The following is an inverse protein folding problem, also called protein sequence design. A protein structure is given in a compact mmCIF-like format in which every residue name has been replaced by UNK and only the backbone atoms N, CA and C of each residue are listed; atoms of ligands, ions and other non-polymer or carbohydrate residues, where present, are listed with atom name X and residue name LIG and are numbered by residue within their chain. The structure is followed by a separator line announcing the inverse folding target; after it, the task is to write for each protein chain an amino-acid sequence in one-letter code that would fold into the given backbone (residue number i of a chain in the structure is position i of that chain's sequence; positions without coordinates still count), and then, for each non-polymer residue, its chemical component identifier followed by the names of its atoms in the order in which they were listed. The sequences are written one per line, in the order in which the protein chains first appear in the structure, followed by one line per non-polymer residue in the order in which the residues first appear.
data_IF_029664738071
#
_entry.id   IF_029664738071
#
_cell.length_a   1.000
_cell.length_b   1.000
_cell.length_c   1.000
_cell.angle_alpha   90.00
_cell.angle_beta   90.00
_cell.angle_gamma   90.00
#
_symmetry.space_group_name_H-M   'P 1'
#
loop_
_entity.id
_entity.type
_entity.pdbx_description
1 polymer ?
#
# COMPACT_ATOMS: atom_id res chain seq x y z
N UNK A 1 -8.98 41.38 46.91
CA UNK A 1 -9.28 40.93 45.70
C UNK A 1 -8.17 40.72 44.93
N UNK A 2 -7.02 41.32 45.29
CA UNK A 2 -5.64 40.84 44.98
C UNK A 2 -5.18 38.95 44.29
N UNK A 3 -5.28 39.09 45.25
CA UNK A 3 -5.42 37.54 45.19
C UNK A 3 -5.57 36.72 44.45
N UNK A 4 -7.49 37.30 43.80
CA UNK A 4 -7.83 36.84 43.04
C UNK A 4 -7.78 37.20 41.76
N UNK A 5 -7.32 38.35 41.51
CA UNK A 5 -6.80 38.72 40.34
C UNK A 5 -5.31 38.24 40.17
N UNK A 6 -4.72 37.56 40.81
CA UNK A 6 -3.58 36.48 40.61
C UNK A 6 -3.73 35.19 39.98
N UNK A 7 -4.76 34.58 40.73
CA UNK A 7 -5.25 33.76 40.64
C UNK A 7 -6.00 33.36 39.38
N UNK A 8 -6.41 34.16 38.66
CA UNK A 8 -7.11 34.44 37.18
C UNK A 8 -5.96 34.95 35.85
N UNK A 9 -4.86 35.72 36.40
CA UNK A 9 -4.03 36.04 35.40
C UNK A 9 -3.30 34.64 35.66
N UNK A 10 -3.00 33.68 36.44
CA UNK A 10 -2.35 32.27 35.80
C UNK A 10 -3.15 31.42 35.19
N UNK A 11 -4.05 31.34 35.56
CA UNK A 11 -5.56 30.13 35.02
C UNK A 11 -5.20 31.12 33.42
N UNK A 12 -5.42 32.09 33.01
CA UNK A 12 -5.27 32.73 31.78
C UNK A 12 -4.08 31.88 31.07
N UNK A 13 -3.07 32.46 31.83
CA UNK A 13 -1.74 32.37 31.28
C UNK A 13 -1.55 30.61 31.04
N UNK A 14 -1.88 29.75 31.62
CA UNK A 14 -1.74 28.69 31.24
C UNK A 14 -2.79 28.16 30.30
N UNK A 15 -4.00 28.89 30.26
CA UNK A 15 -4.88 28.43 28.73
C UNK A 15 -4.03 28.48 27.44
N UNK A 16 -3.27 29.88 27.44
CA UNK A 16 -2.82 30.37 26.68
C UNK A 16 -1.29 29.77 26.00
N UNK A 17 -1.05 29.60 27.28
CA UNK A 17 0.72 28.18 27.07
C UNK A 17 -0.28 27.02 26.28
N UNK A 18 -1.21 26.08 26.99
CA UNK A 18 -1.44 25.15 26.15
C UNK A 18 -2.30 25.00 24.82
N UNK A 19 -2.34 26.31 24.70
CA UNK A 19 -3.21 26.85 22.79
C UNK A 19 -1.61 26.84 22.18
N UNK A 20 -0.68 27.22 22.46
CA UNK A 20 0.50 27.60 21.95
C UNK A 20 1.32 26.10 21.38
N UNK A 21 0.53 25.21 22.85
CA UNK A 21 1.14 23.85 22.40
C UNK A 21 0.75 23.04 21.40
N UNK A 22 -0.79 23.11 21.39
CA UNK A 22 -1.79 22.42 20.67
C UNK A 22 -1.76 22.66 19.41
N UNK A 23 -1.67 24.19 19.07
CA UNK A 23 -0.66 25.08 17.77
C UNK A 23 0.45 24.50 17.05
N UNK A 24 1.35 24.43 18.20
CA UNK A 24 2.81 23.75 17.71
C UNK A 24 2.72 22.04 17.33
N UNK A 25 1.97 21.70 18.34
CA UNK A 25 1.98 20.10 17.61
C UNK A 25 1.04 19.93 16.55
N UNK A 26 0.14 20.42 16.15
CA UNK A 26 -0.79 20.63 15.01
C UNK A 26 0.30 20.86 13.62
N UNK A 27 1.09 21.72 13.70
CA UNK A 27 1.91 22.20 12.94
C UNK A 27 3.31 21.49 12.45
N UNK A 28 3.34 20.01 13.03
CA UNK A 28 3.99 18.92 12.75
C UNK A 28 3.24 18.08 11.52
N UNK A 29 2.44 18.58 10.58
CA UNK A 29 2.44 18.04 9.35
C UNK A 29 3.86 18.52 9.04
N UNK A 30 4.88 18.06 8.06
CA UNK A 30 6.02 18.08 8.10
C UNK A 30 5.57 18.63 6.46
N UNK A 31 6.04 19.65 6.38
CA UNK A 31 5.84 20.24 4.94
C UNK A 31 7.50 20.43 4.57
N UNK A 32 7.64 19.20 4.09
CA UNK A 32 9.14 18.49 3.49
C UNK A 32 9.65 19.41 2.76
N UNK A 33 10.65 20.20 2.34
CA UNK A 33 11.29 20.16 1.63
C UNK A 33 11.27 19.98 0.52
N UNK A 34 10.76 20.46 -0.64
CA UNK A 34 10.56 19.54 -2.17
C UNK A 34 12.21 19.44 -2.02
N UNK A 35 12.66 18.09 -2.72
CA UNK A 35 13.75 17.26 -2.63
C UNK A 35 14.38 18.17 -3.43
N UNK A 36 15.32 18.54 -3.79
CA UNK A 36 15.91 19.78 -4.97
C UNK A 36 16.40 18.52 -6.29
N UNK A 37 15.99 18.39 -6.89
CA UNK A 37 15.79 17.61 -8.58
C UNK A 37 17.28 17.20 -8.68
N UNK A 38 17.82 16.26 -8.42
CA UNK A 38 19.05 15.56 -9.11
C UNK A 38 19.55 15.58 -10.39
N UNK A 39 20.30 16.51 -10.94
CA UNK A 39 20.75 16.42 -12.42
C UNK A 39 21.30 14.91 -13.13
N UNK A 40 20.92 14.26 -13.36
CA UNK A 40 21.72 13.10 -13.79
C UNK A 40 22.16 13.72 -15.37
N UNK A 41 23.67 13.20 -15.91
CA UNK A 41 24.10 14.31 -17.15
C UNK A 41 23.19 13.89 -18.11
N UNK A 42 22.08 12.99 -17.99
CA UNK A 42 20.96 13.07 -19.55
C UNK A 42 19.83 13.32 -19.64
N UNK A 43 20.22 14.84 -18.96
CA UNK A 43 18.96 15.58 -18.62
C UNK A 43 17.43 14.95 -18.29
N UNK A 44 17.50 13.72 -17.84
CA UNK A 44 16.40 13.18 -17.08
C UNK A 44 15.97 14.04 -15.92
N UNK A 45 15.03 14.47 -16.07
CA UNK A 45 14.15 15.11 -14.25
C UNK A 45 13.94 13.33 -13.65
N UNK A 46 14.81 13.02 -12.78
CA UNK A 46 14.12 12.07 -11.59
C UNK A 46 13.78 12.84 -10.37
N UNK A 47 12.64 13.17 -10.09
CA UNK A 47 12.64 13.90 -8.89
C UNK A 47 12.42 12.19 -8.04
N UNK A 48 13.37 11.91 -7.27
CA UNK A 48 13.91 10.99 -6.18
C UNK A 48 12.21 10.52 -5.39
N UNK A 49 11.66 9.80 -5.79
CA UNK A 49 10.65 9.41 -5.06
C UNK A 49 10.61 8.69 -3.62
N UNK A 50 10.21 8.64 -2.74
CA UNK A 50 10.07 8.09 -1.36
C UNK A 50 9.86 6.44 -2.15
N UNK A 51 10.59 5.58 -1.37
CA UNK A 51 10.26 4.40 -1.41
C UNK A 51 8.31 3.87 -1.45
N UNK A 52 7.52 3.34 -1.96
CA UNK A 52 6.02 2.72 -1.09
C UNK A 52 6.48 2.36 -0.22
N UNK A 53 7.60 1.51 0.02
CA UNK A 53 7.40 0.75 1.57
C UNK A 53 7.48 1.51 2.77
N UNK A 54 7.58 3.24 2.42
CA UNK A 54 7.15 3.78 3.21
C UNK A 54 5.80 4.26 3.99
N UNK A 55 4.85 4.30 2.90
CA UNK A 55 3.62 4.35 2.86
C UNK A 55 2.72 3.27 2.87
N UNK A 56 3.20 2.05 2.43
CA UNK A 56 2.43 1.08 2.65
C UNK A 56 2.20 0.46 4.02
N UNK A 57 2.77 0.87 4.96
CA UNK A 57 2.18 0.59 5.87
C UNK A 57 1.38 1.00 6.79
N UNK A 58 0.73 1.72 6.14
CA UNK A 58 -0.97 3.09 6.80
C UNK A 58 -1.67 2.01 5.95
N UNK A 59 -1.43 1.20 5.29
CA UNK A 59 -2.42 0.53 4.46
C UNK A 59 -2.71 -1.15 4.76
N UNK A 60 -1.70 -1.75 4.94
CA UNK A 60 -1.86 -3.31 5.36
C UNK A 60 -1.52 -3.26 6.57
N UNK A 61 -1.98 -4.60 7.13
CA UNK A 61 -1.61 -4.87 8.42
C UNK A 61 -0.54 -5.35 8.70
N UNK A 62 0.08 -5.53 9.95
CA UNK A 62 1.21 -5.86 10.38
C UNK A 62 1.14 -7.19 10.54
N UNK A 63 2.49 -7.79 11.08
CA UNK A 63 2.26 -9.31 10.64
C UNK A 63 1.36 -9.71 11.90
N UNK A 64 1.85 -9.03 13.18
CA UNK A 64 1.48 -9.37 14.35
C UNK A 64 -0.64 -9.01 14.25
N UNK A 65 -0.93 -8.21 13.62
CA UNK A 65 -2.22 -7.84 13.30
C UNK A 65 -2.67 -8.86 12.71
N UNK A 66 -2.08 -9.73 11.07
CA UNK A 66 -2.50 -10.58 10.91
C UNK A 66 -2.42 -12.15 11.96
N UNK A 67 -1.65 -12.33 12.64
CA UNK A 67 -1.49 -13.25 13.65
C UNK A 67 -2.43 -12.95 14.83
N UNK A 68 -2.96 -12.35 15.23
CA UNK A 68 -4.12 -12.13 15.92
C UNK A 68 -5.37 -12.40 15.03
N UNK A 69 -5.30 -11.41 14.10
CA UNK A 69 -6.77 -11.54 13.06
C UNK A 69 -6.98 -13.32 12.80
N UNK A 70 -5.70 -14.12 11.95
CA UNK A 70 -6.27 -15.71 12.29
C UNK A 70 -6.10 -16.55 13.52
N UNK A 71 -6.08 -15.98 14.67
CA UNK A 71 -5.89 -16.58 16.09
C UNK A 71 -7.37 -16.86 16.06
N UNK A 72 -8.36 -16.31 15.85
CA UNK A 72 -9.93 -16.24 15.69
C UNK A 72 -10.83 -17.24 14.82
N UNK A 73 -9.97 -17.64 13.97
CA UNK A 73 -10.48 -18.37 12.38
C UNK A 73 -10.20 -19.84 12.01
N UNK A 74 -11.04 -20.55 11.96
CA UNK A 74 -11.58 -21.46 11.68
C UNK A 74 -11.36 -22.44 9.72
N UNK A 75 -11.80 -21.64 9.36
CA UNK A 75 -12.22 -21.47 8.32
C UNK A 75 -11.88 -20.41 6.81
N UNK A 76 -11.22 -21.01 5.94
CA UNK A 76 -11.10 -20.07 5.07
C UNK A 76 -12.53 -19.41 4.13
N UNK A 77 -12.58 -18.53 3.13
CA UNK A 77 -13.59 -18.84 2.39
C UNK A 77 -14.66 -19.27 1.60
N UNK A 78 -13.83 -20.22 1.34
CA UNK A 78 -14.06 -21.56 0.64
C UNK A 78 -14.69 -22.69 1.86
N UNK A 79 -14.83 -22.15 2.71
CA UNK A 79 -14.88 -23.32 4.09
C UNK A 79 -13.99 -24.67 4.35
N UNK A 80 -12.74 -24.14 4.05
CA UNK A 80 -11.50 -25.30 3.98
C UNK A 80 -11.00 -24.77 5.30
N UNK A 81 -10.70 -26.29 6.08
CA UNK A 81 -10.74 -25.86 7.47
C UNK A 81 -8.82 -25.11 7.63
N UNK A 82 -8.67 -24.24 8.45
CA UNK A 82 -6.95 -23.58 8.87
C UNK A 82 -6.56 -24.12 9.99
N UNK A 83 -5.39 -25.12 9.89
CA UNK A 83 -4.55 -25.21 10.82
C UNK A 83 -3.98 -24.80 11.32
N UNK A 84 -2.88 -24.75 12.74
CA UNK A 84 -1.72 -23.73 12.57
C UNK A 84 -0.77 -23.67 11.80
N UNK A 85 -0.58 -24.28 11.27
CA UNK A 85 0.26 -24.66 10.30
C UNK A 85 0.22 -23.73 8.98
N UNK A 86 -1.23 -23.61 8.85
CA UNK A 86 -1.98 -23.23 7.31
C UNK A 86 -1.84 -21.49 7.51
N UNK A 87 -1.93 -21.43 9.28
CA UNK A 87 -1.86 -19.84 9.74
C UNK A 87 -0.64 -18.96 9.30
N UNK A 88 0.31 -19.83 10.20
CA UNK A 88 1.84 -19.52 9.84
C UNK A 88 2.06 -19.20 8.47
N UNK A 89 1.87 -20.31 7.71
CA UNK A 89 1.96 -20.39 5.63
C UNK A 89 1.64 -19.08 5.37
N UNK A 90 0.19 -19.00 6.09
CA UNK A 90 -0.61 -17.42 5.11
C UNK A 90 0.05 -16.20 5.92
N UNK A 91 0.84 -16.19 6.75
CA UNK A 91 1.35 -14.74 7.27
C UNK A 91 2.55 -14.83 6.91
N UNK A 92 3.53 -15.41 6.88
CA UNK A 92 4.33 -15.66 5.84
C UNK A 92 4.55 -15.53 4.50
N UNK A 93 3.87 -15.89 4.12
CA UNK A 93 3.29 -15.61 2.61
C UNK A 93 3.06 -14.30 2.03
N UNK A 94 2.44 -13.58 3.15
CA UNK A 94 1.53 -12.32 2.78
C UNK A 94 2.92 -11.18 2.87
N UNK A 95 3.96 -11.62 3.69
CA UNK A 95 5.16 -10.61 4.03
C UNK A 95 5.89 -10.97 2.62
N UNK A 96 6.09 -12.28 2.49
CA UNK A 96 7.07 -12.58 1.45
C UNK A 96 6.54 -11.41 -0.01
N UNK A 97 5.23 -11.96 -0.21
CA UNK A 97 4.35 -11.20 -1.70
C UNK A 97 4.56 -9.67 -1.55
N UNK A 98 4.53 -9.24 -0.56
CA UNK A 98 4.21 -7.98 -0.23
C UNK A 98 5.73 -7.19 -0.26
N UNK A 99 6.91 -7.62 -0.01
CA UNK A 99 8.59 -7.63 -0.18
C UNK A 99 8.45 -7.52 -1.92
N UNK A 100 8.44 -9.05 -2.19
CA UNK A 100 8.44 -9.11 -3.78
C UNK A 100 8.02 -8.15 -4.87
N UNK A 101 6.56 -7.83 -4.57
CA UNK A 101 5.87 -6.82 -5.45
C UNK A 101 6.35 -5.15 -5.20
N UNK A 102 6.84 -4.94 -3.96
CA UNK A 102 7.97 -3.56 -3.37
C UNK A 102 8.59 -3.43 -4.48
N UNK A 103 10.04 -4.73 -4.00
CA UNK A 103 10.93 -4.90 -4.66
C UNK A 103 11.15 -4.75 -6.66
N UNK A 104 9.96 -5.30 -7.09
CA UNK A 104 9.25 -5.12 -8.70
C UNK A 104 9.25 -3.58 -8.55
N UNK A 105 8.35 -2.49 -7.83
CA UNK A 105 8.16 -1.43 -8.35
C UNK A 105 9.37 -0.92 -8.01
N UNK A 106 10.09 -0.59 -6.67
CA UNK A 106 11.55 0.09 -6.70
C UNK A 106 12.68 -0.47 -7.93
N UNK A 107 12.62 -1.26 -8.46
CA UNK A 107 13.50 -1.90 -9.66
C UNK A 107 13.18 -1.57 -10.87
N UNK A 108 11.68 -1.25 -10.97
CA UNK A 108 10.99 -0.63 -12.35
C UNK A 108 11.49 0.90 -12.28
N UNK A 109 11.31 1.50 -10.85
CA UNK A 109 11.16 3.10 -10.92
C UNK A 109 12.49 3.39 -11.29
N UNK A 110 13.72 2.45 -10.74
CA UNK A 110 14.99 2.79 -11.41
C UNK A 110 15.16 2.25 -12.64
N UNK A 111 14.96 1.67 -13.34
CA UNK A 111 14.63 1.19 -14.92
C UNK A 111 13.88 1.96 -15.13
N UNK A 112 13.31 2.93 -15.06
CA UNK A 112 11.91 3.90 -15.92
C UNK A 112 10.87 3.61 -16.13
N UNK A 113 10.67 2.21 -15.40
CA UNK A 113 9.30 1.41 -16.28
C UNK A 113 7.80 2.45 -15.74
N UNK A 114 6.89 2.55 -16.59
CA UNK A 114 5.94 3.27 -16.88
C UNK A 114 4.73 2.52 -16.12
N UNK A 115 4.51 1.33 -16.94
CA UNK A 115 3.43 0.87 -16.45
C UNK A 115 3.86 -0.64 -15.53
N UNK A 116 2.83 -1.24 -14.97
CA UNK A 116 2.66 -2.67 -14.68
C UNK A 116 1.86 -3.04 -14.49
N UNK A 117 1.47 -4.36 -14.98
CA UNK A 117 0.08 -5.12 -14.67
C UNK A 117 0.22 -5.87 -13.74
N UNK A 118 -1.10 -6.26 -13.31
CA UNK A 118 -1.40 -7.63 -12.49
C UNK A 118 -0.85 -8.96 -12.70
N UNK A 119 -0.36 -9.90 -12.94
CA UNK A 119 -0.46 -11.25 -13.20
C UNK A 119 -1.00 -12.30 -11.97
N UNK A 120 -1.56 -13.02 -12.39
CA UNK A 120 -2.24 -14.32 -11.32
C UNK A 120 -1.45 -15.30 -11.85
N UNK A 121 -0.77 -16.25 -10.99
CA UNK A 121 -0.55 -17.25 -11.51
C UNK A 121 -1.79 -18.40 -11.36
N UNK A 122 -2.67 -18.24 -10.56
CA UNK A 122 -3.81 -18.96 -10.28
C UNK A 122 -4.71 -18.56 -10.40
N UNK A 123 -6.06 -18.81 -11.03
CA UNK A 123 -7.45 -18.09 -10.50
C UNK A 123 -7.77 -17.74 -9.16
N UNK A 124 -7.83 -16.16 -8.69
CA UNK A 124 -8.22 -15.94 -7.13
C UNK A 124 -9.79 -15.42 -7.27
N UNK A 125 -10.43 -15.78 -6.66
CA UNK A 125 -12.06 -15.73 -6.18
C UNK A 125 -12.24 -14.10 -5.40
N UNK A 126 -11.12 -13.50 -4.57
CA UNK A 126 -10.76 -12.63 -4.00
C UNK A 126 -10.71 -11.78 -4.70
N UNK A 127 -9.69 -11.54 -5.89
CA UNK A 127 -9.50 -10.74 -6.44
C UNK A 127 -10.12 -10.40 -7.77
N UNK A 128 -10.76 -11.53 -8.22
CA UNK A 128 -11.61 -11.50 -9.64
C UNK A 128 -12.97 -10.64 -9.80
N UNK A 129 -13.11 -9.40 -10.51
CA UNK A 129 -14.02 -9.14 -10.94
C UNK A 129 -13.90 -7.82 -10.07
N UNK A 130 -12.66 -7.47 -9.35
CA UNK A 130 -12.19 -6.23 -8.90
C UNK A 130 -10.65 -6.22 -9.54
N UNK A 131 -10.26 -6.91 -10.01
CA UNK A 131 -9.20 -6.86 -10.32
C UNK A 131 -8.63 -8.09 -11.62
N UNK A 132 -8.46 -7.85 -12.18
CA UNK A 132 -8.41 -8.79 -13.61
C UNK A 132 -6.79 -8.92 -13.92
N UNK A 133 -6.99 -10.55 -14.67
CA UNK A 133 -5.09 -10.22 -15.00
C UNK A 133 -5.01 -9.33 -16.18
N UNK A 134 -3.81 -8.85 -16.54
CA UNK A 134 -3.77 -7.47 -17.66
C UNK A 134 -4.27 -6.21 -17.17
N UNK A 135 -4.86 -6.28 -16.03
CA UNK A 135 -5.33 -4.85 -15.84
C UNK A 135 -3.77 -4.10 -15.11
N UNK A 136 -3.64 -2.73 -15.53
CA UNK A 136 -2.42 -2.36 -15.31
C UNK A 136 -2.65 -0.75 -14.64
N UNK A 137 -1.19 -0.61 -13.53
CA UNK A 137 -1.45 0.95 -13.18
C UNK A 137 0.14 1.40 -13.44
N UNK A 138 -0.18 2.64 -13.53
CA UNK A 138 0.63 3.64 -14.01
C UNK A 138 1.91 3.75 -12.60
N UNK A 139 3.63 3.72 -12.73
CA UNK A 139 3.83 4.25 -11.77
C UNK A 139 3.45 5.23 -10.62
N UNK A 140 2.95 6.23 -11.42
CA UNK A 140 2.22 7.71 -10.90
C UNK A 140 0.89 6.91 -9.62
N UNK A 141 0.39 6.15 -10.30
CA UNK A 141 -0.69 5.68 -9.79
C UNK A 141 -0.53 4.92 -8.47
N UNK A 142 0.72 4.05 -8.46
CA UNK A 142 1.15 3.48 -7.56
C UNK A 142 1.74 4.15 -6.54
N UNK A 143 2.94 5.09 -6.66
CA UNK A 143 3.04 6.03 -5.84
C UNK A 143 2.01 7.25 -4.86
N UNK A 144 0.82 7.57 -6.16
CA UNK A 144 -0.69 7.96 -5.31
C UNK A 144 -1.16 7.10 -4.39
N UNK A 145 -1.27 6.31 -5.00
CA UNK A 145 -2.10 5.26 -4.09
C UNK A 145 -1.37 3.82 -3.89
N UNK A 146 -0.30 3.69 -2.74
CA UNK A 146 0.16 2.78 -2.45
C UNK A 146 -0.47 1.37 -2.04
N UNK A 147 -1.78 1.22 -1.80
CA UNK A 147 -2.91 0.27 -1.33
C UNK A 147 -3.02 -0.55 -2.69
N UNK A 148 -2.68 -0.30 -4.00
CA UNK A 148 -2.35 -0.81 -5.01
C UNK A 148 -1.67 -2.41 -5.38
N UNK A 149 -0.74 -2.05 -4.31
CA UNK A 149 0.57 -2.70 -4.36
C UNK A 149 -0.13 -4.23 -3.66
N UNK A 150 0.05 -5.42 -4.49
CA UNK A 150 -0.84 -6.58 -4.03
C UNK A 150 0.66 -6.91 -2.92
N UNK A 151 0.25 -7.77 -1.85
CA UNK A 151 -1.04 -8.71 -1.47
C UNK A 151 -2.47 -8.04 -1.11
N UNK A 152 -3.72 -8.10 -1.71
CA UNK A 152 -4.75 -7.65 -1.74
C UNK A 152 -5.57 -8.15 0.04
N UNK A 153 -5.44 -9.23 -0.07
CA UNK A 153 -5.70 -10.28 0.97
C UNK A 153 -5.18 -11.28 1.30
N UNK A 154 -5.57 -12.46 2.62
CA UNK A 154 -4.76 -12.98 3.34
C UNK A 154 -5.00 -14.39 2.01
N UNK A 155 -3.59 -14.83 1.68
CA UNK A 155 -3.22 -15.59 0.65
C UNK A 155 -3.98 -15.35 -0.87
N UNK A 156 -3.40 -13.90 -0.89
CA UNK A 156 -3.42 -13.48 -2.05
C UNK A 156 -2.38 -13.77 -3.21
N UNK A 157 -2.64 -14.08 -4.67
CA UNK A 157 -1.70 -14.93 -5.22
C UNK A 157 -1.85 -13.50 -6.24
N UNK A 158 -2.14 -12.64 -6.45
CA UNK A 158 -1.78 -11.83 -7.52
C UNK A 158 -0.41 -10.64 -7.13
N UNK A 159 0.48 -10.72 -8.15
CA UNK A 159 1.50 -10.04 -8.69
C UNK A 159 1.63 -8.97 -9.42
N UNK A 160 2.49 -7.99 -9.30
CA UNK A 160 2.79 -6.93 -10.34
C UNK A 160 4.07 -7.17 -10.83
N UNK A 161 3.71 -7.10 -12.04
CA UNK A 161 4.71 -7.10 -12.76
C UNK A 161 5.30 -5.84 -14.31
N UNK A 162 6.67 -5.41 -13.87
CA UNK A 162 6.71 -4.10 -14.92
C UNK A 162 6.51 -4.48 -16.37
N UNK A 163 6.00 -3.62 -16.79
CA UNK A 163 5.68 -3.95 -18.79
C UNK A 163 6.79 -2.79 -19.27
N UNK A 164 7.78 -3.89 -20.34
CA UNK A 164 9.11 -3.37 -20.92
C UNK A 164 8.59 -2.49 -22.59
N UNK A 165 7.36 -2.84 -22.49
CA UNK A 165 7.21 -2.97 -23.62
C UNK A 165 7.39 -3.89 -25.41
N UNK A 166 8.45 -4.31 -25.02
CA UNK A 166 9.08 -5.48 -25.75
C UNK A 166 8.27 -7.14 -25.75
N UNK A 167 7.50 -7.17 -24.68
CA UNK A 167 6.47 -8.14 -24.20
C UNK A 167 4.97 -8.38 -25.46
N UNK A 168 5.28 -9.62 -25.95
CA UNK A 168 4.06 -10.06 -26.67
C UNK A 168 2.82 -9.86 -25.99
N UNK A 169 1.81 -8.66 -25.81
CA UNK A 169 1.14 -8.49 -24.43
C UNK A 169 -0.08 -9.66 -25.03
N UNK A 170 -0.57 -10.33 -26.37
CA UNK A 170 -1.46 -11.16 -26.65
C UNK A 170 -1.41 -12.47 -25.95
N UNK A 171 -0.20 -12.66 -25.09
CA UNK A 171 -0.20 -14.09 -24.44
C UNK A 171 -0.54 -13.71 -23.04
N UNK A 172 -0.16 -13.07 -22.69
CA UNK A 172 0.25 -12.14 -20.95
C UNK A 172 -1.68 -11.90 -20.81
N UNK A 173 -2.07 -11.56 -21.35
CA UNK A 173 -3.47 -10.89 -20.89
C UNK A 173 -4.74 -12.21 -21.68
N UNK A 174 -5.84 -12.22 -20.83
CA UNK A 174 -6.95 -12.98 -21.28
C UNK A 174 -8.33 -11.70 -22.20
N UNK A 175 -7.39 -10.45 -21.56
CA UNK A 175 -8.60 -9.39 -22.20
C UNK A 175 -8.10 -8.45 -23.33
N UNK A 176 -6.67 -8.19 -23.07
CA UNK A 176 -5.85 -6.84 -23.56
C UNK A 176 -5.49 -6.28 -22.10
N UNK A 177 -4.29 -5.07 -21.99
CA UNK A 177 -3.71 -4.76 -20.90
C UNK A 177 -5.24 -3.62 -20.52
N UNK A 178 -5.97 -3.81 -19.33
CA UNK A 178 -7.14 -2.26 -19.39
C UNK A 178 -6.31 -1.76 -18.29
N UNK A 179 -6.71 -0.72 -17.77
CA UNK A 179 -6.41 0.39 -16.76
C UNK A 179 -7.22 0.30 -15.68
N UNK A 180 -6.41 -0.03 -14.57
CA UNK A 180 -7.25 0.09 -13.37
C UNK A 180 -8.07 1.04 -12.90
N UNK A 181 -7.47 2.21 -13.49
CA UNK A 181 -8.04 3.36 -12.97
C UNK A 181 -9.17 4.10 -14.29
N UNK A 182 -10.11 4.23 -13.83
CA UNK A 182 -11.03 5.21 -15.00
C UNK A 182 -11.01 6.47 -15.18
N UNK A 183 -10.84 7.11 -13.88
CA UNK A 183 -11.34 8.38 -13.67
C UNK A 183 -10.21 9.05 -12.18
N UNK A 184 -9.56 8.63 -12.64
CA UNK A 184 -7.68 8.97 -11.31
C UNK A 184 -8.55 8.48 -10.17
N UNK A 185 -9.46 8.01 -9.74
CA UNK A 185 -9.92 7.00 -8.13
C UNK A 185 -9.37 5.97 -8.31
N UNK A 186 -9.52 5.62 -7.26
CA UNK A 186 -8.94 4.22 -6.98
C UNK A 186 -10.39 3.43 -6.94
N UNK A 187 -10.57 2.20 -7.57
CA UNK A 187 -11.87 0.83 -7.62
C UNK A 187 -11.49 0.92 -6.49
N UNK A 188 -13.00 0.00 -5.96
CA UNK A 188 -12.48 -0.63 -5.17
C UNK A 188 -12.06 -2.25 -5.25
N UNK A 189 -10.77 -1.77 -4.43
CA UNK A 189 -10.12 -3.06 -3.99
C UNK A 189 -10.81 -4.24 -3.13
N UNK A 190 -10.05 -5.34 -2.74
CA UNK A 190 -10.38 -6.65 -2.16
C UNK A 190 -10.09 -5.98 -0.47
N UNK A 191 -10.79 -6.66 0.45
CA UNK A 191 -10.33 -6.65 1.58
C UNK A 191 -9.33 -7.66 2.23
N UNK A 192 -8.56 -6.65 2.86
CA UNK A 192 -7.35 -7.85 3.22
C UNK A 192 -7.79 -9.15 4.65
N UNK A 193 -8.91 -8.80 4.76
CA UNK A 193 -9.64 -9.51 5.79
C UNK A 193 -9.74 -11.37 5.18
N UNK A 194 -10.06 -11.02 4.20
CA UNK A 194 -10.78 -12.35 3.27
C UNK A 194 -9.37 -13.58 3.06
N UNK A 195 -9.76 -14.90 3.90
CA UNK A 195 -8.74 -15.34 3.63
C UNK A 195 -9.11 -16.23 3.04
N UNK A 196 -7.70 -16.75 1.89
CA UNK A 196 -7.85 -17.59 1.17
C UNK A 196 -6.87 -19.27 1.44
N UNK A 197 -7.24 -20.05 1.61
CA UNK A 197 -6.28 -21.05 2.06
C UNK A 197 -5.10 -21.22 0.57
N UNK A 198 -3.98 -21.59 1.76
CA UNK A 198 -2.24 -21.77 0.08
C UNK A 198 -3.44 -23.22 -0.26
N UNK A 199 -3.24 -23.70 -1.44
CA UNK A 199 -3.62 -25.02 -2.01
C UNK A 199 -2.30 -26.09 -1.76
#
# INVERSE_FOLDING_TARGET
MFFLSILVGVAFFLIVVLVAIHIGMRSRTPDEPPESPTIHASGIYSIVRRSPRDSIAQFKPSQDELSQYLAGKNEDIQGKPLTGDDKKALVSRWEQSLEENIREVEAGDHQGVEFYYYDFDEDDPVCRGRIDQGHFVTREEIFKFPRTIPPFHIGCRCRLKAHHGSEDLRETTRLGMRPLFRDESLPPLPTWSDILKLS
#
